data_IF_257680144890
#
_entry.id   IF_257680144890
#
_cell.length_a   1.000
_cell.length_b   1.000
_cell.length_c   1.000
_cell.angle_alpha   90.00
_cell.angle_beta   90.00
_cell.angle_gamma   90.00
#
_symmetry.space_group_name_H-M   'P 1'
#
loop_
_entity.id
_entity.type
_entity.pdbx_description
1 polymer ?
#
# COMPACT_ATOMS: atom_id res chain seq x y z
N UNK A 1 -59.41 39.65 10.74
CA UNK A 1 -58.10 40.05 10.94
C UNK A 1 -57.39 38.84 10.39
N UNK A 2 -56.59 38.65 9.74
CA UNK A 2 -55.16 38.02 9.00
C UNK A 2 -53.71 38.28 9.51
N UNK A 3 -53.80 37.35 10.79
CA UNK A 3 -52.14 37.36 11.21
C UNK A 3 -51.26 36.95 10.02
N UNK A 4 -50.29 37.02 9.21
CA UNK A 4 -49.55 36.78 8.30
C UNK A 4 -48.18 36.14 9.24
N UNK A 5 -47.85 35.06 9.45
CA UNK A 5 -46.66 34.86 9.62
C UNK A 5 -45.28 34.45 8.51
N UNK A 6 -44.36 35.21 9.11
CA UNK A 6 -43.19 35.93 8.26
C UNK A 6 -42.27 34.14 7.93
N UNK A 7 -41.99 33.81 6.83
CA UNK A 7 -41.27 32.92 6.69
C UNK A 7 -39.99 33.03 6.29
N UNK A 8 -38.88 33.02 7.41
CA UNK A 8 -38.05 33.18 6.72
C UNK A 8 -36.96 31.78 5.74
N UNK A 9 -37.32 32.23 4.79
CA UNK A 9 -36.44 31.44 3.55
C UNK A 9 -34.69 31.83 3.91
N UNK A 10 -33.99 30.64 4.21
CA UNK A 10 -32.81 30.73 5.01
C UNK A 10 -32.24 30.35 3.26
N UNK A 11 -31.36 30.47 1.99
CA UNK A 11 -30.88 30.67 0.88
C UNK A 11 -29.44 30.18 1.50
N UNK A 12 -29.16 28.66 1.73
CA UNK A 12 -28.09 28.28 1.57
C UNK A 12 -27.31 28.68 0.26
N UNK A 13 -26.34 29.60 0.09
CA UNK A 13 -25.56 29.91 -0.41
C UNK A 13 -24.41 29.26 -0.44
N UNK A 14 -24.30 28.35 -1.32
CA UNK A 14 -23.17 27.77 -1.56
C UNK A 14 -22.12 28.04 -2.41
N UNK A 15 -20.70 28.56 -1.57
CA UNK A 15 -20.03 29.43 -2.40
C UNK A 15 -18.95 28.29 -3.26
N UNK A 16 -19.14 28.39 -4.01
CA UNK A 16 -18.76 27.79 -5.20
C UNK A 16 -16.96 28.40 -5.02
N UNK A 17 -16.37 27.99 -3.82
CA UNK A 17 -14.72 28.58 -3.54
C UNK A 17 -13.95 27.46 -5.30
N UNK A 18 -13.70 28.23 -6.31
CA UNK A 18 -12.80 27.72 -6.95
C UNK A 18 -11.99 27.97 -6.42
N UNK A 19 -11.07 26.92 -5.53
CA UNK A 19 -9.95 26.16 -4.98
C UNK A 19 -8.30 26.12 -6.12
N UNK A 20 -7.99 27.25 -5.96
CA UNK A 20 -6.61 27.85 -7.02
C UNK A 20 -6.09 27.25 -6.16
N UNK A 21 -5.39 25.98 -6.53
CA UNK A 21 -4.42 25.44 -5.68
C UNK A 21 -3.33 26.52 -5.56
N UNK A 22 -2.87 26.81 -4.61
CA UNK A 22 -1.58 27.45 -4.28
C UNK A 22 -0.08 27.08 -4.75
N UNK A 23 0.10 27.31 -6.03
CA UNK A 23 1.58 26.71 -6.27
C UNK A 23 2.54 26.48 -5.29
N UNK A 24 3.00 25.36 -4.72
CA UNK A 24 4.09 25.22 -3.66
C UNK A 24 4.96 25.69 -3.74
N UNK A 25 5.20 26.65 -2.74
CA UNK A 25 7.12 27.78 -3.04
C UNK A 25 7.82 26.64 -3.60
N UNK A 26 9.02 28.00 -4.46
CA UNK A 26 9.77 27.19 -4.50
C UNK A 26 10.99 26.60 -3.55
N UNK A 27 10.86 25.24 -3.77
CA UNK A 27 12.20 24.95 -2.91
C UNK A 27 13.61 26.21 -2.82
N UNK A 28 14.00 26.38 -1.93
CA UNK A 28 15.02 26.75 -2.03
C UNK A 28 16.71 26.09 -1.99
N UNK A 29 16.03 24.86 -2.69
CA UNK A 29 17.60 24.36 -3.22
C UNK A 29 16.09 22.79 -3.80
N UNK A 30 16.27 23.19 -5.11
CA UNK A 30 15.80 21.71 -5.80
C UNK A 30 15.91 20.57 -5.70
N UNK A 31 15.84 19.52 -5.20
CA UNK A 31 16.49 18.14 -4.73
C UNK A 31 16.64 17.73 -6.55
N UNK A 32 15.93 18.08 -7.54
CA UNK A 32 16.11 17.07 -8.91
C UNK A 32 16.88 18.39 -9.56
N UNK A 33 18.26 18.47 -9.33
CA UNK A 33 19.52 19.18 -9.61
C UNK A 33 19.75 18.40 -11.12
N UNK A 34 20.59 19.18 -11.89
CA UNK A 34 21.22 18.74 -12.66
C UNK A 34 21.77 16.98 -13.02
N UNK A 35 22.39 17.23 -11.60
CA UNK A 35 23.73 15.96 -11.68
C UNK A 35 22.86 14.91 -10.71
N UNK A 36 21.55 15.10 -10.34
CA UNK A 36 20.69 14.06 -10.21
C UNK A 36 19.72 13.80 -11.65
N UNK A 37 19.31 14.53 -12.31
CA UNK A 37 18.82 14.48 -13.68
C UNK A 37 19.89 13.17 -14.77
N UNK A 38 21.50 13.65 -14.35
CA UNK A 38 22.38 12.55 -15.19
C UNK A 38 22.45 11.64 -13.97
N UNK A 39 22.27 11.69 -13.34
CA UNK A 39 22.44 10.14 -12.36
C UNK A 39 21.37 9.41 -12.96
N UNK A 40 20.54 9.43 -12.71
CA UNK A 40 19.01 9.21 -12.51
C UNK A 40 19.01 8.23 -14.52
N UNK A 41 19.15 9.25 -15.54
CA UNK A 41 19.37 9.03 -16.70
C UNK A 41 21.06 8.24 -17.08
N UNK A 42 21.71 8.01 -16.04
CA UNK A 42 23.02 7.15 -16.27
C UNK A 42 22.31 5.79 -15.61
N UNK A 43 21.85 5.80 -14.76
CA UNK A 43 21.06 4.40 -14.13
C UNK A 43 20.47 3.72 -15.12
N UNK A 44 19.35 4.34 -15.91
CA UNK A 44 18.42 3.76 -16.84
C UNK A 44 19.44 3.25 -18.16
N UNK A 45 20.46 4.37 -18.58
CA UNK A 45 20.93 3.90 -19.39
C UNK A 45 22.26 2.44 -19.21
N UNK A 46 22.58 2.42 -17.94
CA UNK A 46 23.61 0.87 -17.49
C UNK A 46 22.55 -0.26 -17.49
N UNK A 47 21.09 0.42 -16.67
CA UNK A 47 19.95 -1.08 -16.79
C UNK A 47 19.25 -1.38 -18.11
N UNK A 48 19.89 -0.31 -19.14
CA UNK A 48 19.46 -0.43 -20.52
C UNK A 48 17.93 0.06 -20.70
N UNK A 49 17.12 0.04 -19.78
CA UNK A 49 15.36 -0.61 -19.74
C UNK A 49 15.07 0.50 -20.68
N UNK A 50 13.72 -0.48 -21.39
CA UNK A 50 12.80 0.28 -22.10
C UNK A 50 11.86 0.89 -21.38
N UNK A 51 11.65 0.98 -20.03
CA UNK A 51 10.36 2.14 -19.30
C UNK A 51 11.27 2.90 -19.10
N UNK A 52 10.86 3.44 -18.25
CA UNK A 52 11.10 5.13 -17.53
C UNK A 52 10.83 4.33 -15.70
N UNK A 53 10.88 5.68 -14.98
CA UNK A 53 10.25 6.21 -13.58
C UNK A 53 9.94 7.43 -12.96
N UNK A 54 9.16 7.46 -12.25
CA UNK A 54 8.45 8.20 -12.29
C UNK A 54 8.81 8.23 -10.63
N UNK A 55 9.18 9.75 -10.13
CA UNK A 55 9.86 9.87 -8.64
C UNK A 55 9.63 10.88 -7.90
N UNK A 56 8.86 10.31 -6.67
CA UNK A 56 8.28 11.87 -6.03
C UNK A 56 9.42 11.73 -4.56
N UNK A 57 9.92 13.05 -4.28
CA UNK A 57 10.69 13.57 -3.24
C UNK A 57 9.62 14.38 -2.28
N UNK A 58 9.69 13.91 -1.20
CA UNK A 58 8.84 14.75 0.13
C UNK A 58 9.86 15.03 1.13
N UNK A 59 10.21 16.35 1.60
CA UNK A 59 10.81 16.60 2.80
C UNK A 59 10.34 17.06 3.68
N UNK A 60 10.38 17.04 4.43
CA UNK A 60 10.18 17.72 6.06
C UNK A 60 10.97 19.02 6.12
N UNK A 61 10.75 20.11 6.39
CA UNK A 61 11.58 20.86 6.68
C UNK A 61 11.75 21.17 8.26
N UNK A 62 12.52 21.97 8.94
CA UNK A 62 13.07 21.89 10.74
C UNK A 62 11.79 23.23 10.97
N UNK A 63 11.27 23.94 9.88
CA UNK A 63 9.86 24.74 10.28
C UNK A 63 8.60 23.36 10.40
N UNK A 64 8.87 22.37 10.42
CA UNK A 64 7.87 21.56 10.50
C UNK A 64 6.77 21.62 8.70
N UNK A 65 7.55 22.35 8.14
CA UNK A 65 6.56 22.56 6.56
C UNK A 65 6.67 21.46 5.75
N UNK A 66 6.19 20.86 4.45
CA UNK A 66 7.11 19.99 3.73
C UNK A 66 7.23 20.18 2.37
N UNK A 67 7.74 19.74 1.64
CA UNK A 67 8.06 20.10 -0.06
C UNK A 67 8.09 18.68 -0.51
N UNK A 68 7.34 18.76 -1.77
CA UNK A 68 7.03 18.03 -2.71
C UNK A 68 7.91 18.61 -3.98
N UNK A 69 8.86 17.32 -4.69
CA UNK A 69 9.20 17.33 -5.94
C UNK A 69 8.50 16.33 -6.61
N UNK A 70 8.66 16.36 -7.96
CA UNK A 70 8.57 14.98 -8.10
C UNK A 70 8.51 15.46 -10.03
N UNK A 71 9.21 13.79 -10.75
CA UNK A 71 9.89 14.40 -12.04
C UNK A 71 9.42 12.65 -12.84
N UNK A 72 9.27 12.41 -14.20
CA UNK A 72 9.16 11.52 -14.78
C UNK A 72 10.68 11.25 -15.82
N UNK A 73 11.62 9.96 -16.53
CA UNK A 73 12.04 10.17 -16.90
C UNK A 73 12.37 8.63 -17.82
N UNK A 74 12.71 8.60 -18.86
CA UNK A 74 12.69 7.44 -19.99
C UNK A 74 11.03 7.37 -19.95
N UNK A 75 10.25 6.37 -20.39
CA UNK A 75 9.32 6.14 -20.91
C UNK A 75 7.94 5.59 -20.58
N UNK A 76 7.31 5.72 -20.71
CA UNK A 76 5.85 5.19 -20.25
C UNK A 76 5.05 3.78 -21.09
N UNK A 77 4.97 3.94 -21.97
CA UNK A 77 5.15 2.46 -22.60
C UNK A 77 5.57 3.04 -23.85
N UNK A 78 5.63 1.28 -24.67
CA UNK A 78 6.97 0.46 -25.77
C UNK A 78 6.61 1.59 -27.13
N UNK A 79 5.83 2.43 -27.44
CA UNK A 79 5.85 3.68 -28.23
C UNK A 79 5.95 4.53 -27.43
N UNK A 80 6.74 5.47 -27.04
CA UNK A 80 7.57 6.52 -26.57
C UNK A 80 6.65 7.35 -25.72
N UNK A 81 5.78 6.88 -24.76
CA UNK A 81 5.28 7.94 -24.01
C UNK A 81 5.99 8.31 -23.36
N UNK A 82 6.26 9.88 -22.51
CA UNK A 82 7.13 10.18 -21.51
C UNK A 82 6.30 9.49 -20.04
N UNK A 83 7.25 9.44 -19.42
CA UNK A 83 6.95 9.05 -18.15
C UNK A 83 6.90 10.27 -17.29
N UNK A 84 5.90 10.64 -16.49
CA UNK A 84 5.32 11.92 -15.63
C UNK A 84 5.12 11.40 -14.25
N UNK A 85 4.79 12.50 -13.76
CA UNK A 85 4.44 12.27 -12.03
C UNK A 85 3.01 11.43 -12.18
N UNK A 86 2.35 11.48 -13.11
CA UNK A 86 0.94 11.17 -13.45
C UNK A 86 0.88 9.64 -13.69
N UNK A 87 2.13 9.47 -14.10
CA UNK A 87 1.91 8.15 -14.77
C UNK A 87 1.56 6.74 -13.44
N UNK A 88 1.03 6.32 -14.09
CA UNK A 88 0.15 5.24 -13.04
C UNK A 88 1.00 3.74 -13.04
N UNK A 89 1.00 2.97 -11.74
CA UNK A 89 1.68 2.03 -11.56
C UNK A 89 1.06 0.81 -10.61
N UNK A 90 1.21 -0.13 -11.25
CA UNK A 90 1.18 -1.43 -10.39
C UNK A 90 1.66 -1.16 -9.01
N UNK A 91 1.09 -0.77 -8.24
CA UNK A 91 2.74 -0.88 -6.94
C UNK A 91 3.04 -2.02 -6.05
N UNK A 92 2.62 -3.14 -6.55
CA UNK A 92 2.51 -4.60 -6.08
C UNK A 92 2.12 -4.70 -4.82
N UNK A 93 3.38 -5.05 -4.12
CA UNK A 93 3.59 -5.55 -2.75
C UNK A 93 3.43 -4.18 -1.07
N UNK A 94 3.27 -2.98 -2.25
CA UNK A 94 3.18 -1.52 -1.51
C UNK A 94 2.18 -1.57 -1.41
N UNK A 95 0.92 -1.93 -1.86
CA UNK A 95 -0.18 -1.96 -1.20
C UNK A 95 -0.83 -2.14 -0.19
N UNK A 96 0.08 -3.26 0.51
CA UNK A 96 0.32 -3.66 1.79
C UNK A 96 0.17 -2.52 2.80
N UNK A 97 0.68 -1.25 2.42
CA UNK A 97 0.31 0.08 3.71
C UNK A 97 -0.83 0.28 3.51
N UNK A 98 -1.34 0.26 2.78
CA UNK A 98 -2.92 0.91 2.24
C UNK A 98 -3.97 -0.07 3.85
N UNK A 99 -3.28 -1.37 3.77
CA UNK A 99 -4.19 -2.53 4.75
C UNK A 99 -3.90 -2.63 5.90
N UNK A 100 -2.73 -1.90 6.05
CA UNK A 100 -2.22 -1.68 7.66
C UNK A 100 -2.75 -0.60 7.98
N UNK A 101 -3.17 0.52 7.25
CA UNK A 101 -3.31 1.39 7.60
C UNK A 101 -5.00 1.71 7.79
N UNK A 102 -5.67 1.09 7.15
CA UNK A 102 -6.98 0.58 6.88
C UNK A 102 -7.68 -0.41 8.52
N UNK A 103 -6.65 -1.29 8.60
CA UNK A 103 -6.55 -2.22 9.73
C UNK A 103 -6.35 -0.99 11.03
N UNK A 104 -5.56 -0.31 11.12
CA UNK A 104 -5.46 0.98 12.40
C UNK A 104 -6.80 1.84 12.07
N UNK A 105 -7.71 2.05 10.98
CA UNK A 105 -8.44 3.26 11.16
C UNK A 105 -9.55 2.43 11.58
N UNK A 106 -10.05 0.69 11.47
CA UNK A 106 -10.76 0.12 11.75
C UNK A 106 -10.15 0.22 13.82
N UNK A 107 -9.43 -0.24 14.17
CA UNK A 107 -8.51 -0.16 15.49
C UNK A 107 -9.17 1.30 16.19
N UNK A 108 -9.15 2.55 15.43
CA UNK A 108 -9.59 3.81 15.78
C UNK A 108 -11.00 3.86 16.34
N UNK A 109 -11.34 3.17 14.97
CA UNK A 109 -13.09 3.17 15.22
C UNK A 109 -13.82 2.90 16.32
N UNK A 110 -14.04 3.91 17.35
CA UNK A 110 -14.86 4.17 18.09
C UNK A 110 -16.57 3.32 18.03
N UNK A 111 -17.06 3.41 17.05
CA UNK A 111 -18.23 3.26 17.00
C UNK A 111 -18.38 1.61 16.05
N UNK A 112 -17.43 0.79 16.28
CA UNK A 112 -17.31 -0.96 16.20
C UNK A 112 -18.04 -1.34 17.47
N UNK A 113 -19.26 -2.13 16.95
CA UNK A 113 -19.66 -3.29 17.82
C UNK A 113 -19.10 -3.90 18.84
N UNK A 114 -17.80 -4.13 18.13
CA UNK A 114 -16.63 -5.13 18.31
C UNK A 114 -15.21 -4.51 18.24
N UNK A 115 -14.94 -4.13 19.53
CA UNK A 115 -13.84 -3.11 19.32
C UNK A 115 -12.02 -4.30 19.14
N UNK A 116 -11.91 -3.73 18.58
CA UNK A 116 -10.16 -4.56 18.22
C UNK A 116 -8.88 -3.39 18.88
N UNK A 117 -7.83 -4.40 18.80
CA UNK A 117 -6.40 -3.86 19.20
C UNK A 117 -5.89 -3.99 18.76
N UNK A 118 -4.34 -4.04 18.60
CA UNK A 118 -3.41 -4.50 18.07
C UNK A 118 -2.83 -5.67 17.97
N UNK A 119 -2.93 -6.01 19.76
CA UNK A 119 -2.88 -7.33 20.11
C UNK A 119 -4.47 -8.33 20.12
N UNK A 120 -5.24 -7.56 19.42
CA UNK A 120 -6.25 -8.43 19.20
C UNK A 120 -5.81 -10.03 18.64
N UNK A 121 -5.95 -11.22 19.15
CA UNK A 121 -6.05 -12.51 18.54
C UNK A 121 -6.88 -12.63 17.51
N UNK A 122 -6.68 -13.00 15.58
CA UNK A 122 -7.22 -13.26 15.29
C UNK A 122 -8.21 -14.49 15.29
N UNK A 123 -7.64 -15.27 15.95
CA UNK A 123 -9.10 -16.88 16.17
C UNK A 123 -10.33 -15.75 16.35
N UNK A 124 -9.88 -15.01 17.31
CA UNK A 124 -11.33 -14.19 17.73
C UNK A 124 -12.20 -13.16 16.78
N UNK A 125 -11.62 -13.27 16.03
CA UNK A 125 -12.07 -12.17 15.20
C UNK A 125 -12.66 -12.79 13.70
N UNK A 126 -11.89 -13.72 13.19
CA UNK A 126 -12.11 -14.42 11.62
C UNK A 126 -12.45 -15.70 12.11
N UNK A 127 -14.20 -16.69 11.63
CA UNK A 127 -13.85 -17.50 12.20
C UNK A 127 -13.36 -18.35 11.09
N UNK A 128 -13.01 -18.41 10.06
CA UNK A 128 -12.13 -19.11 9.24
C UNK A 128 -10.83 -19.17 9.22
N UNK A 129 -10.00 -18.59 10.46
CA UNK A 129 -9.00 -18.72 10.79
C UNK A 129 -8.71 -19.80 11.32
N UNK A 130 -7.47 -20.57 10.86
CA UNK A 130 -6.90 -21.69 11.80
C UNK A 130 -6.32 -21.90 10.95
N UNK A 131 -4.70 -22.03 11.71
CA UNK A 131 -3.14 -22.61 11.17
C UNK A 131 -2.97 -24.18 11.57
N UNK A 132 -2.36 -24.51 10.89
CA UNK A 132 -1.62 -26.18 11.34
C UNK A 132 -0.65 -26.17 12.61
N UNK A 133 -0.21 -25.47 12.83
CA UNK A 133 0.36 -25.39 14.12
C UNK A 133 -0.67 -24.36 14.93
N UNK A 134 -0.92 -25.56 16.15
CA UNK A 134 -2.21 -24.91 17.38
C UNK A 134 -1.62 -23.24 18.09
N UNK A 135 -0.60 -23.43 18.18
CA UNK A 135 0.46 -22.25 19.00
C UNK A 135 0.08 -20.73 18.10
N UNK A 136 0.70 -20.59 16.88
CA UNK A 136 0.07 -20.00 15.90
C UNK A 136 -1.22 -19.57 15.73
N UNK A 137 -2.19 -20.68 15.52
CA UNK A 137 -3.16 -20.64 15.48
C UNK A 137 -4.26 -19.85 16.29
N UNK A 138 -3.83 -20.45 17.93
CA UNK A 138 -4.42 -19.59 18.99
C UNK A 138 -3.99 -18.61 19.54
N UNK A 139 -2.78 -17.93 19.02
CA UNK A 139 -1.96 -16.79 19.94
C UNK A 139 -2.06 -15.68 18.60
N UNK A 140 -1.79 -15.70 17.38
CA UNK A 140 -2.03 -14.76 16.18
C UNK A 140 -2.42 -13.49 16.60
N UNK A 141 -1.85 -12.62 17.06
CA UNK A 141 -2.34 -11.10 16.95
C UNK A 141 -2.51 -10.19 15.61
N UNK A 142 -2.99 -9.61 15.76
CA UNK A 142 -2.98 -8.37 14.12
C UNK A 142 -1.65 -7.66 14.51
N UNK A 143 -0.98 -7.84 15.01
CA UNK A 143 0.55 -7.62 15.11
C UNK A 143 1.50 -8.64 14.61
N UNK A 144 1.03 -9.88 14.69
CA UNK A 144 1.55 -11.12 14.20
C UNK A 144 1.75 -11.06 12.61
N UNK A 145 0.60 -10.99 12.14
CA UNK A 145 -0.11 -11.12 11.02
C UNK A 145 0.57 -10.30 9.95
N UNK A 146 0.75 -8.28 10.52
CA UNK A 146 0.94 -7.95 9.82
C UNK A 146 2.55 -7.57 9.62
N UNK A 147 3.28 -8.62 11.44
CA UNK A 147 4.80 -8.58 11.20
C UNK A 147 5.53 -10.12 10.55
N UNK A 148 4.83 -10.69 9.83
CA UNK A 148 4.99 -11.63 9.17
C UNK A 148 5.75 -12.94 10.32
N UNK A 149 5.40 -13.27 11.33
CA UNK A 149 5.92 -13.50 12.57
C UNK A 149 4.86 -15.01 12.75
N UNK A 150 4.14 -15.85 12.08
CA UNK A 150 3.31 -16.60 12.25
C UNK A 150 3.98 -17.69 11.91
N UNK A 151 5.58 -18.19 11.34
CA UNK A 151 6.14 -19.10 10.92
C UNK A 151 5.15 -20.12 10.06
N UNK A 152 4.23 -19.74 9.49
CA UNK A 152 3.80 -19.81 8.20
C UNK A 152 4.38 -19.27 7.03
N UNK A 153 5.05 -19.86 5.85
CA UNK A 153 5.55 -19.42 5.04
C UNK A 153 4.70 -18.85 4.15
N UNK A 154 5.34 -18.18 2.80
CA UNK A 154 4.34 -18.28 0.82
C UNK A 154 3.62 -19.32 0.59
N UNK A 155 2.48 -19.28 0.50
CA UNK A 155 1.79 -20.39 -0.12
C UNK A 155 1.44 -20.19 -1.54
N UNK A 156 1.84 -19.33 -2.19
CA UNK A 156 1.19 -18.32 -3.54
C UNK A 156 0.82 -19.15 -4.58
N UNK A 157 0.76 -20.53 -4.59
CA UNK A 157 0.71 -21.32 -5.64
C UNK A 157 -0.86 -22.12 -5.01
N UNK A 158 -1.36 -21.84 -3.84
CA UNK A 158 -2.34 -22.53 -3.38
C UNK A 158 -4.11 -21.52 -3.55
N UNK A 159 -3.67 -20.77 -4.01
CA UNK A 159 -5.08 -20.09 -4.90
C UNK A 159 -4.78 -19.50 -5.85
N UNK A 160 -6.05 -19.31 -6.43
CA UNK A 160 -6.21 -19.16 -8.18
C UNK A 160 -7.47 -17.79 -8.34
N UNK A 161 -7.60 -17.62 -9.89
CA UNK A 161 -8.10 -16.92 -10.00
C UNK A 161 -9.67 -16.53 -9.90
N UNK A 162 -10.08 -17.42 -9.48
CA UNK A 162 -11.95 -18.20 -8.95
C UNK A 162 -11.99 -18.27 -7.17
N UNK A 163 -10.96 -17.62 -6.38
CA UNK A 163 -10.89 -18.17 -5.20
C UNK A 163 -11.06 -16.59 -4.88
N UNK A 164 -11.98 -16.79 -3.18
CA UNK A 164 -12.17 -15.46 -2.66
C UNK A 164 -11.06 -15.40 -1.58
N UNK A 165 -11.24 -14.93 -0.81
CA UNK A 165 -10.44 -14.51 1.06
C UNK A 165 -10.91 -15.61 1.85
N UNK A 166 -12.33 -16.13 1.96
CA UNK A 166 -12.96 -16.78 2.90
C UNK A 166 -12.10 -18.40 2.16
N UNK A 167 -12.22 -18.61 0.95
CA UNK A 167 -12.06 -20.24 0.15
C UNK A 167 -10.55 -20.24 0.94
N UNK A 168 -9.39 -19.32 0.93
CA UNK A 168 -8.03 -19.16 0.80
C UNK A 168 -7.76 -19.17 2.51
N UNK A 169 -8.43 -18.37 3.38
CA UNK A 169 -8.34 -18.67 4.79
C UNK A 169 -9.11 -20.43 5.38
N UNK A 170 -9.99 -21.05 4.82
CA UNK A 170 -10.14 -21.92 5.18
C UNK A 170 -9.03 -23.35 4.56
N UNK A 171 -8.10 -22.95 3.66
CA UNK A 171 -7.09 -23.90 3.49
C UNK A 171 -5.94 -23.62 4.76
N UNK A 172 -5.19 -22.60 5.04
CA UNK A 172 -4.58 -22.42 6.01
C UNK A 172 -4.26 -23.26 6.54
N UNK A 173 -4.60 -24.02 7.39
CA UNK A 173 -5.33 -25.15 8.33
C UNK A 173 -4.05 -26.31 7.56
N UNK A 174 -4.18 -26.65 6.21
CA UNK A 174 -3.64 -27.72 5.32
C UNK A 174 -2.14 -27.04 5.03
N UNK A 175 -1.67 -25.92 5.47
CA UNK A 175 -0.06 -25.65 4.84
C UNK A 175 0.37 -26.13 6.01
N UNK A 176 1.95 -26.68 5.63
CA UNK A 176 2.78 -26.55 6.71
C UNK A 176 3.33 -25.51 6.89
N UNK A 177 3.82 -25.36 8.38
CA UNK A 177 4.55 -24.39 8.96
C UNK A 177 6.40 -24.68 8.74
N UNK A 178 6.85 -23.46 8.42
CA UNK A 178 8.45 -23.71 8.32
C UNK A 178 9.41 -23.66 9.35
N UNK A 179 8.75 -22.66 10.27
CA UNK A 179 9.21 -22.45 11.45
C UNK A 179 8.15 -22.56 12.94
N UNK A 180 8.90 -22.80 14.03
CA UNK A 180 7.75 -22.17 15.27
C UNK A 180 7.37 -20.69 14.94
N UNK A 181 6.31 -20.43 16.21
CA UNK A 181 5.64 -19.20 16.19
C UNK A 181 6.38 -18.32 16.84
N UNK A 182 6.58 -17.30 16.05
CA UNK A 182 7.27 -15.82 16.21
C UNK A 182 9.04 -16.11 16.61
N UNK A 183 9.53 -17.28 15.34
CA UNK A 183 10.83 -17.44 15.73
C UNK A 183 11.79 -16.85 14.38
N UNK A 184 10.99 -16.84 13.19
CA UNK A 184 11.36 -16.34 12.19
C UNK A 184 10.64 -15.02 11.38
N UNK A 185 10.93 -14.22 10.81
CA UNK A 185 10.61 -13.09 9.55
C UNK A 185 10.16 -14.32 8.65
N UNK A 186 9.14 -14.61 8.06
CA UNK A 186 8.43 -15.27 6.90
C UNK A 186 7.52 -14.40 5.62
N UNK A 187 7.93 -13.98 4.84
CA UNK A 187 7.12 -13.18 3.91
C UNK A 187 6.39 -14.00 3.47
N UNK A 188 4.75 -13.25 3.78
CA UNK A 188 3.75 -13.93 3.59
C UNK A 188 2.60 -12.98 3.25
N UNK A 189 1.55 -13.57 1.66
CA UNK A 189 0.67 -13.02 1.73
C UNK A 189 -0.47 -12.85 2.08
N UNK A 190 -0.55 -14.43 2.57
CA UNK A 190 -2.04 -14.81 2.79
C UNK A 190 -2.68 -13.91 4.18
N UNK A 191 -1.61 -13.55 5.00
CA UNK A 191 -1.92 -13.15 6.33
C UNK A 191 -2.46 -11.10 5.63
N UNK A 192 -2.30 -10.62 4.58
CA UNK A 192 -2.58 -9.43 4.26
C UNK A 192 -3.88 -9.54 3.43
N UNK A 193 -4.34 -11.11 2.69
CA UNK A 193 -5.49 -11.23 2.34
C UNK A 193 -6.55 -11.31 3.36
N UNK A 194 -6.10 -11.88 5.14
CA UNK A 194 -6.80 -11.74 5.78
C UNK A 194 -6.99 -10.70 6.06
N UNK A 195 -6.43 -9.87 6.53
CA UNK A 195 -6.69 -8.87 6.82
C UNK A 195 -7.76 -7.56 6.23
N UNK A 196 -7.24 -7.47 4.89
CA UNK A 196 -8.54 -7.31 3.73
C UNK A 196 -9.73 -7.64 4.26
N UNK A 197 -10.03 -8.52 5.24
CA UNK A 197 -11.50 -8.93 5.53
C UNK A 197 -11.75 -8.37 6.60
N UNK A 198 -11.03 -7.81 7.56
CA UNK A 198 -11.32 -7.02 8.68
C UNK A 198 -12.74 -6.39 8.06
N UNK A 199 -12.65 -5.25 7.23
CA UNK A 199 -14.15 -4.43 6.92
C UNK A 199 -15.34 -5.01 6.86
N UNK A 200 -15.27 -6.21 6.50
CA UNK A 200 -16.83 -6.97 5.63
C UNK A 200 -16.96 -7.66 7.23
N UNK A 201 -16.12 -8.07 7.75
CA UNK A 201 -16.63 -8.58 9.17
C UNK A 201 -16.88 -8.11 10.35
N UNK A 202 -16.15 -6.48 10.29
CA UNK A 202 -16.62 -5.63 11.75
C UNK A 202 -17.25 -4.75 11.60
N UNK A 203 -17.76 -4.42 10.15
CA UNK A 203 -18.56 -3.00 10.05
C UNK A 203 -19.80 -3.35 9.76
N UNK A 204 -21.29 -3.08 9.69
CA UNK A 204 -22.19 -3.24 9.18
C UNK A 204 -22.86 -3.86 7.91
N UNK A 205 -22.21 -2.78 7.34
CA UNK A 205 -22.13 -2.48 5.57
C UNK A 205 -21.68 -3.53 4.96
N UNK A 206 -20.50 -4.22 5.81
CA UNK A 206 -19.51 -5.17 4.74
C UNK A 206 -18.83 -4.48 3.40
N UNK A 207 -18.46 -3.38 3.99
CA UNK A 207 -17.77 -2.93 2.87
C UNK A 207 -16.58 -3.59 2.05
N UNK A 208 -16.49 -3.92 0.71
CA UNK A 208 -15.34 -4.65 0.21
C UNK A 208 -13.89 -3.95 0.50
N UNK A 209 -12.77 -4.45 0.83
CA UNK A 209 -11.42 -3.43 1.07
C UNK A 209 -11.15 -2.50 0.66
N UNK A 210 -11.03 -2.51 -1.03
CA UNK A 210 -10.74 -1.87 -1.65
C UNK A 210 -11.75 -0.53 -1.70
N UNK A 211 -12.88 -0.40 -1.28
CA UNK A 211 -14.10 1.38 -0.68
C UNK A 211 -13.52 1.55 0.22
N UNK A 212 -13.49 0.33 1.26
CA UNK A 212 -13.19 0.77 2.50
C UNK A 212 -12.47 1.98 2.20
N UNK A 213 -10.78 0.96 1.82
CA UNK A 213 -9.64 2.25 1.24
C UNK A 213 -9.59 3.18 0.40
N UNK A 214 -10.22 3.32 -0.06
CA UNK A 214 -10.70 4.24 -0.99
C UNK A 214 -12.02 5.65 -0.33
N UNK A 215 -12.51 5.44 0.34
CA UNK A 215 -13.77 6.12 1.15
C UNK A 215 -12.52 6.45 2.29
N UNK A 216 -11.97 5.37 2.89
CA UNK A 216 -11.64 6.07 4.49
C UNK A 216 -10.02 6.70 4.19
N UNK A 217 -9.09 6.64 2.94
CA UNK A 217 -7.52 6.78 2.67
C UNK A 217 -7.78 7.23 1.59
N UNK A 218 -7.99 7.15 0.45
CA UNK A 218 -7.65 7.59 -0.83
C UNK A 218 -8.37 8.63 -0.78
N UNK A 219 -9.54 9.29 -1.09
CA UNK A 219 -10.68 10.11 -1.19
C UNK A 219 -10.48 11.39 -0.35
N UNK A 220 -10.22 11.54 1.05
CA UNK A 220 -9.67 12.11 2.73
C UNK A 220 -8.25 12.45 2.46
N UNK A 221 -6.99 11.71 1.27
CA UNK A 221 -6.02 12.22 1.50
C UNK A 221 -6.10 12.73 -0.01
N UNK A 222 -6.70 12.94 -1.04
CA UNK A 222 -6.58 13.44 -2.21
C UNK A 222 -6.29 12.86 -3.24
N UNK A 223 -5.67 11.20 -2.75
CA UNK A 223 -5.01 10.06 -3.68
C UNK A 223 -6.16 10.15 -4.87
N UNK A 224 -6.38 11.18 -5.71
CA UNK A 224 -7.51 10.84 -7.03
C UNK A 224 -7.48 9.93 -7.84
N UNK A 225 -5.90 9.78 -8.25
CA UNK A 225 -5.48 8.89 -9.50
C UNK A 225 -5.02 7.34 -8.82
N UNK A 226 -5.36 7.06 -7.19
CA UNK A 226 -4.94 6.04 -6.68
C UNK A 226 -6.30 5.06 -6.95
N UNK A 227 -6.03 3.67 -7.50
CA UNK A 227 -7.66 3.20 -7.68
C UNK A 227 -7.18 1.78 -7.58
N UNK A 228 -8.05 0.76 -7.40
CA UNK A 228 -8.04 -1.08 -7.32
C UNK A 228 -8.29 -1.42 -8.51
N UNK A 229 -8.79 -0.53 -9.67
CA UNK A 229 -9.30 -0.71 -10.72
C UNK A 229 -8.15 -0.66 -12.24
N UNK A 230 -8.24 -1.25 -12.93
CA UNK A 230 -7.15 -1.30 -13.67
C UNK A 230 -7.79 -0.59 -14.94
N UNK A 231 -9.35 -0.96 -15.17
CA UNK A 231 -9.91 0.03 -16.02
C UNK A 231 -10.59 1.22 -15.75
N UNK A 232 -10.01 1.32 -14.57
CA UNK A 232 -10.32 2.73 -14.56
C UNK A 232 -9.09 4.13 -15.07
N UNK A 233 -7.54 2.87 -14.43
CA UNK A 233 -6.32 3.26 -14.25
C UNK A 233 -6.04 3.62 -16.14
N UNK A 234 -6.84 2.43 -16.93
CA UNK A 234 -6.13 2.52 -18.19
C UNK A 234 -7.35 3.70 -19.00
N UNK A 235 -8.05 3.83 -18.62
CA UNK A 235 -9.48 5.18 -18.88
C UNK A 235 -8.90 6.43 -18.54
N UNK A 236 -7.91 6.52 -17.44
CA UNK A 236 -7.39 7.63 -17.55
C UNK A 236 -6.00 8.58 -18.64
N UNK A 237 -5.56 6.78 -19.46
CA UNK A 237 -4.76 7.03 -20.40
C UNK A 237 -3.12 6.96 -19.67
N UNK A 238 -3.08 7.36 -18.11
CA UNK A 238 -1.54 7.40 -17.35
C UNK A 238 -1.23 5.76 -16.79
N UNK A 239 -2.14 4.84 -17.24
CA UNK A 239 -1.60 3.77 -16.56
C UNK A 239 0.22 3.17 -17.58
N UNK A 240 1.09 3.18 -17.10
CA UNK A 240 2.04 2.75 -17.36
C UNK A 240 1.85 1.06 -17.78
N UNK A 241 2.90 0.83 -19.31
CA UNK A 241 3.00 -0.34 -19.03
C UNK A 241 3.90 -0.90 -18.64
N UNK A 242 4.10 -2.15 -17.85
CA UNK A 242 4.83 -2.60 -17.58
C UNK A 242 6.09 -3.43 -18.53
N UNK A 243 7.70 -2.88 -18.74
CA UNK A 243 8.61 -2.95 -19.73
C UNK A 243 9.60 -4.21 -19.64
N UNK A 244 9.67 -5.00 -20.92
CA UNK A 244 10.37 -5.84 -20.52
C UNK A 244 11.05 -6.58 -21.89
N UNK A 245 11.95 -7.49 -21.74
CA UNK A 245 12.84 -7.81 -23.02
C UNK A 245 12.94 -9.14 -23.48
N UNK A 246 12.55 -9.36 -24.45
CA UNK A 246 12.58 -10.71 -25.51
C UNK A 246 14.08 -10.53 -25.58
N UNK A 247 14.57 -12.07 -25.99
CA UNK A 247 15.83 -12.57 -26.71
C UNK A 247 17.59 -12.15 -25.69
N UNK A 248 16.77 -12.23 -24.59
CA UNK A 248 17.99 -11.81 -23.34
C UNK A 248 18.46 -13.21 -22.45
N UNK A 249 19.33 -13.85 -22.99
CA UNK A 249 20.02 -14.21 -21.44
C UNK A 249 20.32 -13.99 -20.41
N UNK A 250 19.67 -13.74 -19.11
CA UNK A 250 19.54 -13.31 -17.96
C UNK A 250 20.34 -14.07 -17.12
N UNK A 251 21.13 -15.15 -16.91
CA UNK A 251 22.15 -15.88 -16.66
C UNK A 251 23.44 -15.26 -16.76
N UNK A 252 23.59 -14.69 -18.30
CA UNK A 252 24.91 -14.37 -18.89
C UNK A 252 25.16 -13.02 -18.91
N UNK A 253 24.09 -12.28 -19.52
CA UNK A 253 23.53 -10.83 -19.33
C UNK A 253 22.59 -10.40 -18.66
N UNK A 254 22.22 -9.58 -17.58
CA UNK A 254 21.04 -9.32 -17.01
C UNK A 254 20.46 -8.24 -18.07
N UNK A 255 21.58 -6.94 -18.57
CA UNK A 255 21.32 -5.65 -18.95
C UNK A 255 21.18 -5.68 -20.28
N UNK A 256 21.25 -7.21 -20.95
CA UNK A 256 21.19 -7.39 -22.47
C UNK A 256 20.60 -6.63 -23.21
N UNK A 257 20.99 -5.93 -24.66
CA UNK A 257 20.07 -5.16 -25.40
C UNK A 257 19.22 -5.53 -25.96
N UNK A 258 18.57 -7.06 -26.43
CA UNK A 258 17.32 -7.54 -26.89
C UNK A 258 16.56 -7.29 -26.95
N UNK A 259 15.25 -7.25 -27.40
CA UNK A 259 13.87 -6.61 -27.85
C UNK A 259 13.38 -6.11 -27.15
N UNK A 260 12.78 -4.75 -26.84
CA UNK A 260 11.86 -4.03 -25.62
C UNK A 260 10.39 -4.91 -26.19
N UNK A 261 9.69 -4.94 -25.21
CA UNK A 261 8.37 -5.52 -25.09
C UNK A 261 7.30 -4.77 -23.86
N UNK A 262 6.15 -4.89 -23.96
CA UNK A 262 5.33 -4.46 -22.92
C UNK A 262 5.22 -5.97 -22.67
N UNK A 263 4.57 -6.31 -21.13
CA UNK A 263 4.43 -6.88 -20.50
C UNK A 263 2.71 -6.83 -20.27
N UNK A 264 2.39 -8.19 -20.10
CA UNK A 264 1.26 -8.69 -19.74
C UNK A 264 0.90 -8.57 -18.35
N UNK A 265 0.15 -7.77 -17.90
CA UNK A 265 -0.18 -8.34 -16.58
C UNK A 265 -0.93 -9.22 -16.05
N UNK A 266 -0.39 -9.87 -15.50
CA UNK A 266 -1.22 -11.19 -14.10
C UNK A 266 -2.83 -10.58 -14.03
N UNK A 267 -3.33 -11.85 -14.70
CA UNK A 267 -4.70 -11.63 -15.24
C UNK A 267 -5.36 -11.13 -13.81
N UNK A 268 -4.91 -11.93 -12.35
CA UNK A 268 -5.29 -11.79 -11.09
C UNK A 268 -5.09 -9.81 -10.75
N UNK A 269 -4.39 -9.50 -11.17
CA UNK A 269 -4.63 -7.61 -11.20
C UNK A 269 -5.62 -7.00 -12.13
N UNK A 270 -6.73 -8.14 -13.40
CA UNK A 270 -7.18 -7.52 -13.80
C UNK A 270 -8.54 -7.56 -13.54
N UNK A 271 -8.92 -8.18 -12.17
CA UNK A 271 -10.39 -8.80 -11.85
C UNK A 271 -11.02 -7.62 -10.84
N UNK A 272 -12.08 -7.41 -10.51
CA UNK A 272 -12.65 -6.97 -9.24
C UNK A 272 -13.25 -5.65 -9.35
N UNK A 273 -12.27 -4.75 -10.34
CA UNK A 273 -12.94 -3.10 -10.28
C UNK A 273 -12.45 -2.16 -9.16
N UNK A 274 -13.22 -1.54 -8.74
CA UNK A 274 -13.09 -0.50 -7.89
C UNK A 274 -13.18 -1.32 -6.46
N UNK A 275 -14.14 -2.77 -6.32
CA UNK A 275 -14.51 -3.63 -5.32
C UNK A 275 -13.33 -4.16 -4.76
N UNK A 276 -12.29 -4.16 -5.83
CA UNK A 276 -11.06 -5.49 -5.73
C UNK A 276 -11.01 -6.67 -5.74
N UNK A 277 -10.38 -7.26 -5.54
CA UNK A 277 -10.58 -8.65 -5.36
C UNK A 277 -9.73 -9.58 -3.87
N UNK A 278 -9.63 -10.94 -4.02
CA UNK A 278 -8.83 -11.48 -2.63
C UNK A 278 -6.93 -10.92 -2.33
N UNK A 279 -7.02 -10.65 -3.41
CA UNK A 279 -5.34 -9.98 -3.82
C UNK A 279 -5.40 -8.27 -3.03
N UNK A 280 -6.75 -7.66 -2.96
CA UNK A 280 -6.33 -6.27 -2.61
C UNK A 280 -5.56 -5.69 -1.28
N UNK A 281 -5.52 -6.74 -0.41
CA UNK A 281 -4.92 -6.33 0.78
C UNK A 281 -3.34 -7.14 0.58
N UNK A 282 -2.80 -7.85 0.19
CA UNK A 282 -1.74 -7.90 -0.43
C UNK A 282 -0.67 -7.20 -1.59
N UNK A 283 -1.59 -6.97 -2.09
CA UNK A 283 -1.39 -6.08 -3.67
C UNK A 283 -2.42 -5.42 -4.67
N UNK A 284 -2.48 -4.87 -5.67
CA UNK A 284 -3.30 -4.64 -6.24
C UNK A 284 -3.20 -3.18 -6.45
N UNK A 285 -3.53 -2.04 -5.77
CA UNK A 285 -3.29 -0.78 -6.12
C UNK A 285 -2.79 -0.56 -7.11
N UNK A 286 -2.90 0.18 -7.62
CA UNK A 286 -2.52 1.60 -8.58
C UNK A 286 -2.22 2.68 -8.17
N UNK A 287 -0.94 3.43 -8.42
CA UNK A 287 -0.67 4.61 -7.83
C UNK A 287 0.23 5.17 -8.50
N UNK A 288 0.33 6.47 -8.47
CA UNK A 288 1.35 7.66 -8.84
C UNK A 288 2.30 8.24 -8.24
N UNK A 289 3.47 8.53 -8.39
CA UNK A 289 4.46 8.74 -7.75
C UNK A 289 3.49 10.66 -6.81
N UNK A 290 2.91 11.35 -7.87
CA UNK A 290 2.23 12.18 -6.90
C UNK A 290 1.29 11.63 -5.99
N UNK A 291 0.57 11.14 -6.14
CA UNK A 291 -0.42 10.49 -5.22
C UNK A 291 0.31 10.12 -3.80
N UNK A 292 1.43 8.98 -4.30
CA UNK A 292 2.69 8.51 -3.15
C UNK A 292 2.78 9.85 -2.49
N UNK A 293 2.98 10.70 -3.26
CA UNK A 293 4.02 12.08 -2.08
C UNK A 293 3.18 12.67 -1.20
N UNK A 294 1.17 12.23 -1.25
CA UNK A 294 0.34 13.04 -0.58
C UNK A 294 0.13 12.27 0.98
N UNK A 295 0.78 11.53 0.85
CA UNK A 295 1.14 10.65 2.03
C UNK A 295 1.31 11.31 3.62
N UNK A 296 1.84 12.26 3.33
CA UNK A 296 2.56 13.08 4.73
C UNK A 296 1.76 13.25 5.71
N UNK A 297 2.07 12.66 6.50
CA UNK A 297 1.97 12.88 8.13
C UNK A 297 -0.13 12.47 7.84
N UNK A 298 -0.33 11.50 6.62
CA UNK A 298 -1.43 10.87 7.01
C UNK A 298 -3.06 12.58 7.45
N UNK A 299 -2.39 13.62 6.41
CA UNK A 299 -3.13 14.94 6.70
C UNK A 299 -3.96 14.99 5.08
N UNK A 300 -5.41 15.81 5.34
CA UNK A 300 -5.85 15.92 3.82
C UNK A 300 -5.08 17.37 3.31
N UNK A 301 -4.84 17.05 2.32
CA UNK A 301 -3.64 18.38 1.86
C UNK A 301 -4.15 19.60 1.61
N UNK A 302 -5.73 19.60 2.01
CA UNK A 302 -6.57 20.91 1.34
C UNK A 302 -7.03 21.33 2.93
N UNK A 303 -7.42 20.67 4.12
CA UNK A 303 -7.88 20.88 5.19
C UNK A 303 -7.16 20.87 6.51
N UNK A 304 -5.91 20.14 5.67
CA UNK A 304 -4.82 19.60 7.31
C UNK A 304 -5.72 19.04 8.11
N UNK A 305 -7.33 18.34 7.84
CA UNK A 305 -7.11 17.46 8.83
C UNK A 305 -7.04 16.00 9.06
N UNK A 306 -6.76 15.03 9.71
CA UNK A 306 -5.86 14.77 10.36
C UNK A 306 -6.75 13.30 9.70
N UNK A 307 -6.63 12.46 8.81
CA UNK A 307 -7.24 11.45 8.05
C UNK A 307 -6.51 10.03 8.57
N UNK A 308 -5.49 10.10 8.73
CA UNK A 308 -4.56 8.81 9.27
C UNK A 308 -4.32 9.19 10.96
N UNK A 309 -4.48 8.83 11.85
CA UNK A 309 -4.33 9.26 13.55
C UNK A 309 -2.94 9.00 13.79
N UNK A 310 -2.43 9.62 14.87
CA UNK A 310 -1.16 10.04 14.55
C UNK A 310 -0.29 8.94 15.20
N UNK A 311 -1.62 8.12 16.46
CA UNK A 311 -1.06 7.00 16.84
C UNK A 311 -0.76 5.47 16.20
N UNK A 312 -2.15 5.49 15.10
CA UNK A 312 -1.74 4.86 14.10
C UNK A 312 -0.78 5.03 12.83
N UNK A 313 -0.10 5.86 12.73
CA UNK A 313 1.32 6.39 11.95
C UNK A 313 2.64 5.79 12.63
N UNK A 314 2.18 5.97 14.14
CA UNK A 314 3.50 5.84 14.64
C UNK A 314 3.68 4.07 15.09
N UNK A 315 2.54 3.74 15.22
CA UNK A 315 2.51 2.32 15.24
C UNK A 315 2.53 1.49 14.49
N UNK A 316 1.91 2.07 13.20
CA UNK A 316 2.47 0.95 11.80
C UNK A 316 4.02 1.76 11.30
N UNK A 317 4.77 2.64 11.96
CA UNK A 317 6.14 2.87 11.40
C UNK A 317 7.21 2.15 12.40
N UNK A 318 6.23 1.97 13.25
CA UNK A 318 6.96 1.02 14.56
C UNK A 318 7.47 -0.30 14.03
N UNK A 319 9.03 -1.00 13.85
CA UNK A 319 9.86 -1.86 13.12
C UNK A 319 8.87 -2.89 14.42
N UNK A 320 8.44 -3.79 14.17
CA UNK A 320 8.05 -5.12 14.80
C UNK A 320 8.45 -6.44 14.07
N UNK A 321 9.33 -6.88 14.62
CA UNK A 321 10.29 -7.93 13.45
C UNK A 321 10.28 -9.20 14.92
N UNK A 322 10.70 -10.11 14.50
CA UNK A 322 11.31 -11.04 15.16
C UNK A 322 12.94 -10.62 15.16
N UNK A 323 13.57 -10.63 15.78
CA UNK A 323 15.29 -10.30 16.83
C UNK A 323 15.94 -11.61 15.70
N UNK A 324 16.81 -11.33 14.95
CA UNK A 324 17.81 -12.22 14.15
C UNK A 324 18.64 -12.35 15.86
N UNK A 325 19.01 -14.05 16.29
CA UNK A 325 19.33 -14.37 17.73
C UNK A 325 20.25 -14.13 17.12
N UNK A 326 21.18 -12.89 17.39
CA UNK A 326 22.72 -13.28 17.63
C UNK A 326 22.61 -13.31 19.18
N UNK A 327 22.81 -14.99 19.63
CA UNK A 327 23.67 -15.33 20.41
C UNK A 327 24.88 -14.69 21.06
N UNK A 328 25.41 -13.59 21.98
CA UNK A 328 26.10 -13.10 22.15
C UNK A 328 26.68 -14.25 23.13
N UNK A 329 27.50 -15.01 22.46
CA UNK A 329 28.48 -15.94 22.82
C UNK A 329 29.15 -15.24 24.19
N UNK A 330 28.59 -15.22 25.36
CA UNK A 330 29.61 -14.20 26.25
C UNK A 330 30.56 -15.36 26.44
N UNK A 331 31.63 -15.29 25.89
CA UNK A 331 33.06 -15.90 26.08
C UNK A 331 33.47 -15.45 27.39
N UNK A 332 33.14 -15.92 28.39
CA UNK A 332 33.94 -16.27 29.73
C UNK A 332 34.94 -17.08 29.60
N UNK A 333 35.80 -16.66 29.57
CA UNK A 333 37.57 -17.48 30.36
C UNK A 333 37.75 -16.30 30.55
N UNK A 334 37.99 -16.23 32.16
CA UNK A 334 39.02 -15.48 32.63
C UNK A 334 40.00 -16.87 32.86
N UNK A 335 41.42 -17.39 32.05
CA UNK A 335 42.29 -17.29 32.91
C UNK A 335 43.56 -17.12 32.14
N UNK A 336 44.77 -16.82 32.71
CA UNK A 336 46.03 -17.05 33.03
C UNK A 336 46.79 -16.84 31.71
N UNK A 337 47.87 -16.51 31.54
CA UNK A 337 49.42 -16.03 31.32
C UNK A 337 49.32 -15.39 29.45
#
# INVERSE_FOLDING_TARGET
MVGGLVVFLLIYLCSLASAKQTPLSPTRNPVFSPSVDAFISDVLAEWNTPGGVSIAVVKKHSDGTWTVETKGYGNASIDGRKMTEDSLFFIASNSKLFNIIATGLLISNESLSRRISWDTKIASVVPEWELKDPIASSQSTITDIMSHRTGLPRHDLMYGRTDNVTSILKRLKHLEPSAEFRDIYQYNNNMYMLLSYLPEILLPHKPPFARYVKEHIFEPLGLTSTTYSVDVARASGNLAQGMARDGVNKTEDLFGKGNPRAMRHPNWFLAGGEDGNYKSGAGGAINSAKDAALLNDGRNPVTNDSVIPPDVIQNVATGKTVPAGFAFVNNFSHDFL
#
